data_IF_889031113776
#
_entry.id   IF_889031113776
#
_cell.length_a   1.000
_cell.length_b   1.000
_cell.length_c   1.000
_cell.angle_alpha   90.00
_cell.angle_beta   90.00
_cell.angle_gamma   90.00
#
_symmetry.space_group_name_H-M   'P 1'
#
loop_
_entity.id
_entity.type
_entity.pdbx_description
1 polymer ?
#
# COMPACT_ATOMS: atom_id res chain seq x y z
N UNK A 1 7.08 -1.17 17.34
CA UNK A 1 5.64 -0.46 17.03
C UNK A 1 4.58 -1.82 17.36
N UNK A 2 3.76 -1.60 17.43
CA UNK A 2 2.57 -2.81 17.34
C UNK A 2 1.87 -3.06 15.79
N UNK A 3 1.11 -4.10 15.74
CA UNK A 3 0.75 -4.21 14.45
C UNK A 3 -0.30 -3.24 14.06
N UNK A 4 -1.38 -3.14 15.09
CA UNK A 4 -2.46 -2.01 14.57
C UNK A 4 -1.75 -0.70 14.59
N UNK A 5 -0.93 -0.59 15.30
CA UNK A 5 -0.01 0.81 15.37
C UNK A 5 0.35 1.14 13.68
N UNK A 6 1.03 0.37 13.55
CA UNK A 6 1.76 0.07 12.25
C UNK A 6 0.60 0.19 10.66
N UNK A 7 -0.63 -0.57 11.02
CA UNK A 7 -1.72 -0.98 9.80
C UNK A 7 -2.55 0.53 10.47
N UNK A 8 -2.65 1.36 11.05
CA UNK A 8 -2.88 3.07 11.45
C UNK A 8 -2.29 3.99 10.89
N UNK A 9 -0.94 3.65 10.87
CA UNK A 9 0.37 4.68 10.18
C UNK A 9 -0.37 4.36 8.52
N UNK A 10 0.01 3.63 7.96
CA UNK A 10 -0.32 3.00 7.00
C UNK A 10 -1.76 3.70 6.29
N UNK A 11 -2.86 3.33 7.39
CA UNK A 11 -3.95 3.86 6.56
C UNK A 11 -4.10 5.53 6.42
N UNK A 12 -3.63 5.82 7.36
CA UNK A 12 -3.46 7.48 7.31
C UNK A 12 -2.74 8.02 6.54
N UNK A 13 -1.31 7.51 6.46
CA UNK A 13 -0.71 7.98 4.94
C UNK A 13 -1.52 7.75 3.64
N UNK A 14 -1.78 6.36 3.19
CA UNK A 14 -2.90 6.32 2.29
C UNK A 14 -3.68 7.62 2.15
N UNK A 15 -4.77 7.49 3.28
CA UNK A 15 -5.69 8.36 3.10
C UNK A 15 -5.09 10.02 2.85
N UNK A 16 -4.02 10.26 3.44
CA UNK A 16 -3.21 11.89 3.36
C UNK A 16 -3.09 11.38 1.31
N UNK A 17 -2.81 10.77 1.07
CA UNK A 17 -2.60 11.16 -0.13
C UNK A 17 -3.83 10.78 -1.52
N UNK A 18 -5.12 10.81 -0.61
CA UNK A 18 -6.15 10.86 -1.62
C UNK A 18 -6.56 9.48 -1.80
N UNK A 19 -5.75 8.05 -1.18
CA UNK A 19 -6.24 6.93 -1.58
C UNK A 19 -7.37 6.56 -0.43
N UNK A 20 -7.76 5.49 -0.91
CA UNK A 20 -8.66 4.59 0.07
C UNK A 20 -8.18 2.79 0.28
N UNK A 21 -8.44 2.52 1.96
CA UNK A 21 -7.39 1.21 2.26
C UNK A 21 -8.47 0.16 2.34
N UNK A 22 -8.42 -0.96 1.65
CA UNK A 22 -8.87 -2.50 2.47
C UNK A 22 -8.09 -2.63 3.62
N UNK A 23 -8.56 -3.44 4.18
CA UNK A 23 -7.57 -4.22 5.28
C UNK A 23 -8.21 -5.57 5.53
N UNK A 24 -7.22 -6.30 4.81
CA UNK A 24 -7.85 -7.77 5.13
C UNK A 24 -7.42 -8.49 6.33
N UNK A 25 -8.02 -8.58 7.75
CA UNK A 25 -7.47 -8.85 8.86
C UNK A 25 -7.04 -10.22 8.95
N UNK A 26 -7.11 -11.49 8.26
CA UNK A 26 -6.64 -12.85 7.87
C UNK A 26 -5.72 -13.24 7.63
N UNK A 27 -5.10 -11.92 6.61
CA UNK A 27 -3.79 -12.23 5.98
C UNK A 27 -2.80 -11.22 5.94
N UNK A 28 -3.23 -10.09 6.71
CA UNK A 28 -2.29 -9.24 7.48
C UNK A 28 -2.00 -8.38 6.06
N UNK A 29 -3.34 -8.17 4.96
CA UNK A 29 -2.78 -7.56 3.48
C UNK A 29 -3.80 -6.34 3.74
N UNK A 30 -3.02 -5.05 3.30
CA UNK A 30 -3.63 -3.74 3.31
C UNK A 30 -3.33 -3.56 1.97
N UNK A 31 -4.67 -3.82 1.19
CA UNK A 31 -4.62 -2.90 -0.06
C UNK A 31 -4.94 -1.14 0.07
N UNK A 32 -4.28 -0.74 -0.92
CA UNK A 32 -4.46 0.84 -1.34
C UNK A 32 -4.62 1.18 -2.66
N UNK A 33 -5.74 1.67 -2.92
CA UNK A 33 -6.71 1.50 -4.01
C UNK A 33 -7.08 3.38 -4.36
N UNK A 34 -7.14 3.43 -5.48
CA UNK A 34 -7.58 5.12 -5.71
C UNK A 34 -9.30 4.75 -5.61
N UNK A 35 -9.99 5.69 -4.98
CA UNK A 35 -11.57 5.80 -4.93
C UNK A 35 -11.91 5.88 -6.29
N UNK A 36 -13.25 5.17 -6.53
CA UNK A 36 -13.94 4.76 -7.90
C UNK A 36 -13.94 3.51 -8.20
N UNK A 37 -14.15 3.52 -9.48
CA UNK A 37 -13.90 2.31 -10.23
C UNK A 37 -12.44 2.21 -10.83
N UNK A 38 -12.24 3.40 -11.08
CA UNK A 38 -10.86 3.10 -12.35
C UNK A 38 -9.54 2.69 -11.08
N UNK A 39 -9.04 1.55 -11.51
CA UNK A 39 -8.09 0.85 -11.07
C UNK A 39 -6.60 1.07 -11.61
N UNK A 40 -6.30 2.62 -11.36
CA UNK A 40 -4.82 2.21 -12.35
C UNK A 40 -3.93 2.40 -11.79
N UNK A 41 -3.70 2.62 -10.22
CA UNK A 41 -3.09 1.60 -9.45
C UNK A 41 -3.78 1.51 -7.80
N UNK A 42 -2.76 -0.15 -7.65
CA UNK A 42 -3.39 -1.07 -6.56
C UNK A 42 -1.78 -1.29 -5.98
N UNK A 43 -1.81 -0.95 -4.59
CA UNK A 43 -0.81 -1.26 -3.87
C UNK A 43 -1.14 -2.11 -3.07
N UNK A 44 -0.15 -3.19 -2.56
CA UNK A 44 -0.24 -4.03 -1.64
C UNK A 44 0.77 -3.74 -0.40
N UNK A 45 0.10 -3.86 0.88
CA UNK A 45 1.35 -3.69 1.82
C UNK A 45 1.00 -5.15 2.61
N UNK A 46 2.04 -5.82 2.93
CA UNK A 46 2.33 -7.33 3.34
C UNK A 46 2.61 -7.60 4.43
N UNK A 47 2.37 -8.10 5.21
CA UNK A 47 3.75 -8.95 6.03
C UNK A 47 4.30 -9.54 5.31
N UNK A 48 6.23 -9.54 5.99
CA UNK A 48 7.21 -10.05 5.48
C UNK A 48 7.93 -10.64 7.03
N UNK A 49 7.93 -11.87 7.12
CA UNK A 49 8.43 -12.70 8.03
C UNK A 49 9.78 -13.34 7.85
N UNK A 50 10.78 -12.62 8.63
CA UNK A 50 12.29 -13.27 8.62
C UNK A 50 12.34 -14.62 8.89
N UNK A 51 13.21 -15.59 7.73
CA UNK A 51 13.09 -16.87 7.77
C UNK A 51 13.86 -17.71 9.31
N UNK A 52 14.80 -16.85 9.62
CA UNK A 52 15.44 -16.99 10.78
C UNK A 52 15.26 -16.53 12.21
N UNK A 53 14.17 -16.58 12.42
CA UNK A 53 13.47 -15.13 13.32
C UNK A 53 13.17 -16.58 14.67
N UNK A 54 13.97 -15.76 15.26
CA UNK A 54 13.79 -16.70 17.07
C UNK A 54 12.53 -16.81 17.75
N UNK A 55 11.66 -17.98 17.80
CA UNK A 55 10.07 -18.11 17.92
C UNK A 55 9.80 -17.33 19.27
N UNK A 56 10.71 -16.66 20.15
CA UNK A 56 10.66 -15.93 21.22
C UNK A 56 10.20 -14.52 20.79
N UNK A 57 11.17 -14.16 19.93
CA UNK A 57 10.74 -12.66 19.59
C UNK A 57 10.59 -12.60 17.89
N UNK A 58 9.08 -12.35 17.43
CA UNK A 58 9.29 -12.53 15.92
C UNK A 58 9.16 -11.15 15.27
N UNK A 59 10.18 -10.57 14.54
CA UNK A 59 10.18 -9.80 13.79
C UNK A 59 9.33 -9.34 12.38
N UNK A 60 8.42 -9.00 12.02
CA UNK A 60 8.01 -8.83 10.93
C UNK A 60 7.97 -7.50 10.64
N UNK A 61 8.13 -7.34 9.45
CA UNK A 61 8.44 -5.96 8.41
C UNK A 61 7.04 -5.98 7.92
N UNK A 62 7.30 -4.89 6.94
CA UNK A 62 5.59 -4.45 6.07
C UNK A 62 6.50 -4.35 4.66
N UNK A 63 6.31 -5.34 3.88
CA UNK A 63 6.62 -4.84 2.34
C UNK A 63 5.54 -5.03 1.56
N UNK A 64 6.24 -3.33 0.64
CA UNK A 64 5.21 -2.93 -0.08
C UNK A 64 5.34 -3.16 -1.43
N UNK A 65 4.12 -3.64 -2.25
CA UNK A 65 4.05 -4.26 -3.54
C UNK A 65 3.29 -3.18 -4.23
N UNK A 66 4.10 -2.45 -5.73
CA UNK A 66 3.27 -1.85 -6.21
C UNK A 66 2.90 -2.61 -7.65
N UNK A 67 1.76 -2.62 -8.08
CA UNK A 67 1.33 -2.72 -9.35
C UNK A 67 0.33 -1.48 -10.37
N UNK A 68 1.02 -1.12 -11.35
CA UNK A 68 0.33 -0.18 -11.92
C UNK A 68 -0.23 -0.75 -13.16
N UNK A 69 -1.79 -0.46 -13.27
CA UNK A 69 -2.69 -1.50 -14.54
C UNK A 69 -2.98 -0.04 -15.61
N UNK A 70 -2.97 0.38 -16.68
CA UNK A 70 -3.85 0.70 -17.57
C UNK A 70 -4.70 -0.06 -17.86
N UNK A 71 -4.67 -0.53 -17.84
CA UNK A 71 -6.21 -1.84 -18.48
C UNK A 71 -7.43 -1.11 -18.12
N UNK A 72 -7.96 -0.05 -17.27
CA UNK A 72 -8.69 0.01 -17.04
C UNK A 72 -9.63 1.60 -17.77
N UNK A 73 -8.47 1.90 -18.82
CA UNK A 73 -9.06 3.40 -19.52
C UNK A 73 -9.79 2.80 -20.69
N UNK A 74 -9.85 0.90 -21.18
CA UNK A 74 -10.73 1.24 -22.16
C UNK A 74 -9.63 1.67 -23.32
N UNK A 75 -10.55 1.33 -24.53
CA UNK A 75 -9.95 1.38 -26.11
C UNK A 75 -8.92 2.21 -26.47
N UNK A 76 -9.35 3.60 -25.84
CA UNK A 76 -8.63 4.50 -26.63
C UNK A 76 -8.72 5.83 -25.73
N UNK A 77 -7.87 6.13 -24.90
CA UNK A 77 -7.63 7.25 -24.06
C UNK A 77 -7.70 8.89 -24.69
N UNK A 78 -8.33 9.67 -24.39
CA UNK A 78 -8.65 10.70 -24.36
C UNK A 78 -7.09 11.34 -23.34
N UNK A 79 -6.83 12.61 -24.13
CA UNK A 79 -5.75 13.62 -23.43
C UNK A 79 -6.03 13.43 -22.06
N UNK A 80 -7.66 14.31 -21.86
CA UNK A 80 -8.26 13.99 -20.29
C UNK A 80 -7.90 12.62 -19.08
N UNK A 81 -8.43 11.67 -19.82
CA UNK A 81 -8.06 10.52 -19.43
C UNK A 81 -6.49 10.36 -18.91
N UNK A 82 -5.40 10.66 -19.86
CA UNK A 82 -4.09 10.70 -19.97
C UNK A 82 -3.70 11.99 -18.26
N UNK A 83 -4.05 12.71 -18.63
CA UNK A 83 -3.56 13.72 -17.47
C UNK A 83 -4.03 13.06 -16.22
N UNK A 84 -5.46 12.80 -16.11
CA UNK A 84 -6.10 12.07 -14.42
C UNK A 84 -4.88 11.07 -14.21
N UNK A 85 -4.62 10.25 -15.44
CA UNK A 85 -4.03 8.95 -14.52
C UNK A 85 -2.37 9.21 -14.68
N UNK A 86 -1.32 10.46 -15.03
CA UNK A 86 -0.75 10.94 -14.73
C UNK A 86 -0.62 11.57 -13.22
N UNK A 87 -1.72 12.47 -13.01
CA UNK A 87 -2.12 12.83 -11.76
C UNK A 87 -2.23 11.31 -10.67
N UNK A 88 -2.71 10.52 -10.57
CA UNK A 88 -2.92 9.61 -9.65
C UNK A 88 -1.53 8.43 -9.72
N UNK A 89 -0.65 8.54 -11.39
CA UNK A 89 1.07 8.28 -10.86
C UNK A 89 2.14 8.97 -9.69
N UNK A 90 1.57 10.05 -9.56
CA UNK A 90 2.39 11.10 -9.06
C UNK A 90 2.35 10.96 -7.52
N UNK A 91 0.78 10.88 -7.23
CA UNK A 91 0.43 11.05 -5.84
C UNK A 91 0.79 9.40 -5.40
N UNK A 92 0.99 8.83 -6.26
CA UNK A 92 1.10 6.98 -5.86
C UNK A 92 2.52 6.73 -5.54
N UNK A 93 3.51 7.76 -6.74
CA UNK A 93 4.53 8.06 -6.01
C UNK A 93 5.18 8.39 -4.84
N UNK A 94 4.74 9.69 -4.09
CA UNK A 94 4.59 9.99 -3.38
C UNK A 94 4.46 9.38 -1.81
N UNK A 95 3.33 8.37 -2.17
CA UNK A 95 3.32 7.76 -1.71
C UNK A 95 4.07 6.42 -0.96
N UNK A 96 4.10 5.93 -2.12
CA UNK A 96 4.92 5.05 -2.55
C UNK A 96 6.76 5.51 -1.65
N UNK A 97 6.96 6.76 -2.27
CA UNK A 97 8.07 7.49 -1.56
C UNK A 97 7.96 7.88 0.20
N UNK A 98 7.20 7.81 1.15
CA UNK A 98 6.99 8.08 2.07
C UNK A 98 7.14 6.95 2.78
N UNK A 99 6.45 5.94 2.24
CA UNK A 99 6.29 4.52 3.27
C UNK A 99 7.20 4.15 3.15
N UNK A 100 8.16 3.82 1.96
CA UNK A 100 9.22 3.60 2.15
C UNK A 100 9.92 3.97 3.10
N UNK A 101 9.88 5.37 3.12
CA UNK A 101 10.78 6.08 4.20
C UNK A 101 10.22 5.96 5.54
N UNK A 102 9.07 5.01 6.02
CA UNK A 102 8.86 4.66 7.59
C UNK A 102 9.86 3.39 7.80
N UNK A 103 10.10 2.69 7.08
CA UNK A 103 10.39 1.33 7.41
C UNK A 103 9.94 0.45 8.74
N UNK A 104 8.64 0.23 8.43
CA UNK A 104 7.97 0.07 9.23
C UNK A 104 8.15 -1.45 9.95
N UNK A 105 8.47 -1.48 10.86
CA UNK A 105 8.91 -2.94 11.60
C UNK A 105 7.69 -3.00 12.52
N UNK A 106 7.22 -4.44 13.29
CA UNK A 106 6.53 -4.68 14.65
C UNK A 106 6.81 -5.71 15.30
N UNK A 107 7.08 -6.22 15.76
CA UNK A 107 7.23 -7.24 16.98
C UNK A 107 6.29 -7.97 17.43
N UNK A 108 6.01 -9.53 17.45
CA UNK A 108 4.77 -10.01 17.93
C UNK A 108 5.46 -10.58 18.85
N UNK A 109 5.00 -11.20 19.82
CA UNK A 109 5.16 -12.07 21.29
C UNK A 109 3.99 -12.94 21.17
N UNK A 110 5.23 -14.51 21.10
CA UNK A 110 4.16 -15.24 21.52
C UNK A 110 4.27 -16.06 22.86
#
# INVERSE_FOLDING_TARGET
MKKEQAICIIKETAERHGFVTNIYQWTSLIEIQEPGDTHFLNFMVTENTAPDTDWSQRKVTMELHVRASLASMGGNPTPEDLFKASEIIRRGAELVQELEGMGLSYTEEF
#
